data_IF_930822608032
#
_entry.id   IF_930822608032
#
_cell.length_a   1.000
_cell.length_b   1.000
_cell.length_c   1.000
_cell.angle_alpha   90.00
_cell.angle_beta   90.00
_cell.angle_gamma   90.00
#
_symmetry.space_group_name_H-M   'P 1'
#
loop_
_entity.id
_entity.type
_entity.pdbx_description
1 polymer ?
#
# COMPACT_ATOMS: atom_id res chain seq x y z
N UNK A 1 -25.90 0.35 -2.81
CA UNK A 1 -25.81 -0.30 -4.30
C UNK A 1 -24.31 -0.79 -4.45
N UNK A 2 -24.02 -1.61 -5.49
CA UNK A 2 -22.41 -2.07 -5.45
C UNK A 2 -21.73 -0.65 -5.97
N UNK A 3 -20.91 -0.45 -5.63
CA UNK A 3 -19.64 0.28 -6.21
C UNK A 3 -19.34 0.05 -7.49
N UNK A 4 -19.06 0.53 -8.82
CA UNK A 4 -18.01 0.07 -9.56
C UNK A 4 -16.85 0.46 -9.88
N UNK A 5 -16.55 1.76 -8.94
CA UNK A 5 -15.24 2.30 -8.94
C UNK A 5 -14.68 2.11 -7.40
N UNK A 6 -13.58 1.71 -7.47
CA UNK A 6 -12.73 0.85 -6.25
C UNK A 6 -11.16 1.26 -6.19
N UNK A 7 -10.71 1.77 -5.27
CA UNK A 7 -9.39 1.98 -4.79
C UNK A 7 -9.17 0.74 -3.48
N UNK A 8 -8.55 -0.13 -3.86
CA UNK A 8 -7.54 -0.83 -2.87
C UNK A 8 -6.30 -0.60 -2.81
N UNK A 9 -6.10 0.31 -1.59
CA UNK A 9 -4.47 0.55 -1.58
C UNK A 9 -3.68 -0.76 -0.21
N UNK A 10 -3.29 -1.31 -1.44
CA UNK A 10 -2.30 -2.85 -1.32
C UNK A 10 -1.16 -2.22 -0.28
N UNK A 11 -1.54 -2.44 0.75
CA UNK A 11 -0.22 -2.28 2.08
C UNK A 11 0.59 -3.38 1.99
N UNK A 12 1.92 -3.83 1.94
CA UNK A 12 3.37 -4.72 1.87
C UNK A 12 2.40 -6.04 3.15
N UNK A 13 2.91 -7.22 3.33
CA UNK A 13 2.63 -8.30 4.21
C UNK A 13 1.11 -8.16 5.08
N UNK A 14 0.28 -7.79 4.57
CA UNK A 14 -1.20 -7.72 5.06
C UNK A 14 -1.82 -8.83 4.63
N UNK A 15 -1.52 -9.66 3.72
CA UNK A 15 -2.71 -10.57 3.43
C UNK A 15 -3.38 -9.88 1.82
N UNK A 16 -2.95 -8.61 1.40
CA UNK A 16 -3.50 -8.44 0.62
C UNK A 16 -3.41 -8.71 -0.80
N UNK A 17 -2.75 -9.79 -1.08
CA UNK A 17 -3.08 -10.84 -2.69
C UNK A 17 -4.25 -11.42 -2.50
N UNK A 18 -4.58 -11.63 -1.72
CA UNK A 18 -6.18 -12.36 -1.41
C UNK A 18 -7.22 -11.73 -1.60
N UNK A 19 -7.21 -10.65 -1.54
CA UNK A 19 -7.85 -8.89 -1.93
C UNK A 19 -7.75 -8.78 -3.45
N UNK A 20 -6.65 -8.55 -4.12
CA UNK A 20 -6.51 -8.66 -5.40
C UNK A 20 -7.18 -10.01 -6.01
N UNK A 21 -6.87 -11.05 -5.18
CA UNK A 21 -7.12 -12.05 -6.18
C UNK A 21 -8.81 -12.08 -6.34
N UNK A 22 -9.60 -11.68 -5.60
CA UNK A 22 -11.03 -11.49 -5.36
C UNK A 22 -11.42 -10.03 -5.80
N UNK A 23 -10.87 -9.06 -5.69
CA UNK A 23 -10.87 -7.93 -6.70
C UNK A 23 -10.83 -8.34 -8.22
N UNK A 24 -10.13 -8.69 -8.34
CA UNK A 24 -9.63 -9.15 -10.22
C UNK A 24 -10.56 -9.99 -10.75
N UNK A 25 -11.04 -11.40 -10.08
CA UNK A 25 -12.26 -11.62 -10.42
C UNK A 25 -13.75 -10.87 -10.47
N UNK A 26 -14.15 -10.67 -9.52
CA UNK A 26 -14.87 -9.62 -9.56
C UNK A 26 -15.04 -8.36 -10.60
N UNK A 27 -13.56 -7.80 -10.99
CA UNK A 27 -13.89 -7.06 -12.18
C UNK A 27 -13.75 -7.55 -13.37
N UNK A 28 -13.06 -8.83 -13.63
CA UNK A 28 -13.22 -9.62 -14.80
C UNK A 28 -14.35 -9.99 -14.91
N UNK A 29 -15.34 -10.56 -14.12
CA UNK A 29 -16.80 -10.68 -14.51
C UNK A 29 -17.44 -9.82 -14.69
N UNK A 30 -17.31 -8.60 -14.57
CA UNK A 30 -18.24 -7.17 -14.65
C UNK A 30 -17.58 -6.33 -15.92
N UNK A 31 -16.85 -6.60 -16.38
CA UNK A 31 -16.02 -6.12 -17.70
C UNK A 31 -15.38 -4.77 -17.16
N UNK A 32 -14.80 -4.43 -15.99
CA UNK A 32 -14.02 -2.99 -15.00
C UNK A 32 -12.73 -2.45 -16.37
N UNK A 33 -12.21 -1.69 -16.06
CA UNK A 33 -11.64 -1.12 -16.96
C UNK A 33 -10.17 -1.48 -15.02
N UNK A 34 -9.30 -2.37 -15.62
CA UNK A 34 -8.56 -1.63 -14.27
C UNK A 34 -6.75 -0.94 -14.39
N UNK A 35 -6.69 -0.21 -13.82
CA UNK A 35 -5.85 0.48 -13.38
C UNK A 35 -4.19 -0.76 -13.17
N UNK A 36 -3.69 -0.80 -14.51
CA UNK A 36 -2.41 -1.75 -14.25
C UNK A 36 -1.05 -0.95 -14.23
N UNK A 37 -0.30 -1.40 -13.71
CA UNK A 37 1.49 -0.77 -13.69
C UNK A 37 1.94 -1.13 -15.39
N UNK A 38 2.53 -0.37 -15.88
CA UNK A 38 3.45 -0.29 -16.86
C UNK A 38 4.12 -1.72 -17.20
N UNK A 39 3.92 -1.89 -18.49
CA UNK A 39 4.51 -3.45 -19.12
C UNK A 39 5.89 -3.62 -18.63
N UNK A 40 5.84 -5.08 -17.93
CA UNK A 40 7.24 -5.55 -17.19
C UNK A 40 7.45 -5.02 -15.61
N UNK A 41 6.43 -4.15 -15.36
CA UNK A 41 6.26 -4.20 -14.12
C UNK A 41 4.90 -4.71 -12.79
N UNK A 42 5.54 -4.91 -11.73
CA UNK A 42 4.16 -5.75 -10.81
C UNK A 42 4.04 -4.38 -9.78
N UNK A 43 4.59 -3.00 -9.68
CA UNK A 43 4.11 -2.22 -9.15
C UNK A 43 4.07 -0.96 -9.34
N UNK A 44 3.02 0.05 -9.03
CA UNK A 44 3.18 1.67 -9.65
C UNK A 44 4.57 2.38 -9.55
N UNK A 45 5.65 2.07 -9.51
CA UNK A 45 6.91 2.55 -9.35
C UNK A 45 7.41 2.92 -8.11
N UNK A 46 6.77 1.59 -7.30
CA UNK A 46 7.33 1.71 -6.05
C UNK A 46 9.10 1.98 -5.81
N UNK A 47 9.74 2.73 -4.86
CA UNK A 47 9.28 3.18 -3.96
C UNK A 47 8.78 5.22 -3.76
N UNK A 48 8.51 5.22 -4.68
CA UNK A 48 8.60 6.95 -4.86
C UNK A 48 6.65 6.70 -4.87
N UNK A 49 6.42 7.93 -4.66
CA UNK A 49 4.50 8.37 -4.69
C UNK A 49 4.25 8.08 -5.99
N UNK A 50 2.92 7.60 -6.12
CA UNK A 50 2.32 7.18 -6.91
C UNK A 50 2.15 8.25 -7.88
N UNK A 51 2.44 8.24 -9.04
CA UNK A 51 1.76 8.74 -10.25
C UNK A 51 1.03 8.50 -11.01
N UNK A 52 -0.02 9.17 -11.64
CA UNK A 52 -0.76 8.88 -12.53
C UNK A 52 -0.67 7.89 -14.07
N UNK A 53 1.06 8.94 -14.14
CA UNK A 53 2.28 8.38 -15.76
C UNK A 53 2.17 6.79 -15.28
N UNK A 54 2.23 6.25 -14.06
CA UNK A 54 2.77 4.75 -13.82
C UNK A 54 1.68 4.05 -14.15
N UNK A 55 0.45 4.33 -14.47
CA UNK A 55 -0.57 3.47 -15.08
C UNK A 55 -1.01 3.37 -16.20
N UNK A 56 -0.83 1.68 -17.08
CA UNK A 56 -0.92 1.54 -18.44
C UNK A 56 -1.96 2.23 -19.13
N UNK A 57 -2.11 2.94 -20.14
CA UNK A 57 -3.10 3.57 -20.58
C UNK A 57 -3.24 4.78 -20.24
N UNK A 58 -2.78 5.57 -19.40
CA UNK A 58 -3.49 6.60 -18.61
C UNK A 58 -3.00 7.75 -19.86
N UNK A 59 -4.15 8.65 -19.94
CA UNK A 59 -3.63 9.81 -20.61
C UNK A 59 -4.29 11.25 -19.89
N UNK A 60 -4.03 11.86 -19.92
CA UNK A 60 -4.36 13.54 -19.21
C UNK A 60 -6.15 13.76 -19.81
N UNK A 61 -6.68 14.00 -18.86
CA UNK A 61 -8.41 14.13 -19.32
C UNK A 61 -9.14 13.01 -19.97
N UNK A 62 -8.41 11.55 -19.94
CA UNK A 62 -8.86 10.32 -20.65
C UNK A 62 -9.93 9.99 -19.86
N UNK A 63 -10.18 8.86 -20.09
CA UNK A 63 -11.17 7.51 -19.17
C UNK A 63 -10.50 7.46 -18.04
N UNK A 64 -11.22 7.61 -17.21
CA UNK A 64 -10.90 6.37 -15.90
C UNK A 64 -10.83 5.17 -16.01
N UNK A 65 -10.56 4.63 -14.08
CA UNK A 65 -10.28 3.14 -14.89
C UNK A 65 -11.33 3.05 -13.49
N UNK A 66 -11.74 1.83 -13.21
CA UNK A 66 -13.06 1.31 -12.54
C UNK A 66 -12.27 0.37 -11.31
N UNK A 67 -10.78 -0.03 -11.01
CA UNK A 67 -10.30 -0.79 -10.07
C UNK A 67 -8.85 -0.73 -10.46
N UNK A 68 -8.65 0.02 -8.93
CA UNK A 68 -7.11 -0.16 -8.51
C UNK A 68 -6.52 -0.89 -7.65
N UNK A 69 -5.94 -1.90 -7.71
CA UNK A 69 -5.35 -2.56 -6.22
C UNK A 69 -4.10 -3.06 -6.24
N UNK A 70 -3.15 -2.80 -7.12
CA UNK A 70 -1.80 -3.12 -7.33
C UNK A 70 -0.95 -2.05 -5.98
N UNK A 71 0.09 -2.63 -5.87
CA UNK A 71 1.24 -1.89 -4.65
C UNK A 71 1.61 -0.54 -5.58
N UNK A 72 1.52 0.33 -4.64
CA UNK A 72 1.94 1.74 -4.79
C UNK A 72 2.71 2.51 -3.43
N UNK A 73 3.07 3.65 -3.64
CA UNK A 73 3.50 4.71 -2.50
C UNK A 73 1.92 5.29 -2.60
N UNK A 74 1.16 5.34 -2.04
CA UNK A 74 0.18 6.24 -1.74
C UNK A 74 0.20 7.77 -2.23
N UNK A 75 -0.48 8.27 -2.90
CA UNK A 75 -0.57 9.71 -3.46
C UNK A 75 -1.87 9.92 -3.85
N UNK A 76 -2.84 10.53 -3.35
CA UNK A 76 -4.32 10.98 -3.72
C UNK A 76 -4.78 11.58 -4.09
N UNK A 77 -3.60 12.84 -4.51
CA UNK A 77 -4.06 13.86 -5.73
C UNK A 77 -3.87 12.92 -7.28
N UNK A 78 -2.94 11.79 -7.48
CA UNK A 78 -2.40 11.54 -8.64
C UNK A 78 -2.98 9.99 -8.71
N UNK A 79 -3.73 9.73 -7.38
CA UNK A 79 -4.95 8.63 -7.52
C UNK A 79 -6.34 9.37 -8.37
N UNK A 80 -6.79 9.81 -8.03
CA UNK A 80 -7.56 11.28 -8.66
C UNK A 80 -7.99 11.42 -9.99
N UNK A 81 -6.39 11.50 -10.35
CA UNK A 81 -6.04 11.37 -11.75
C UNK A 81 -6.50 10.23 -12.55
N UNK A 82 -6.26 8.95 -11.88
CA UNK A 82 -7.13 8.05 -12.84
C UNK A 82 -7.98 7.13 -12.04
N UNK A 83 -8.78 7.78 -10.92
CA UNK A 83 -10.16 7.03 -10.72
C UNK A 83 -10.92 8.48 -10.87
N UNK A 84 -12.73 7.61 -10.71
CA UNK A 84 -13.84 8.79 -10.05
C UNK A 84 -13.68 9.43 -9.29
N UNK A 85 -14.16 10.54 -8.89
CA UNK A 85 -14.34 10.94 -7.67
C UNK A 85 -14.96 10.16 -6.79
N UNK A 86 -16.43 9.19 -6.78
CA UNK A 86 -17.09 8.79 -6.28
C UNK A 86 -16.79 7.58 -6.14
N UNK A 87 -14.86 7.05 -5.81
CA UNK A 87 -14.45 5.77 -5.51
C UNK A 87 -14.91 5.31 -4.28
N UNK A 88 -14.81 4.02 -4.34
CA UNK A 88 -14.88 3.89 -2.66
C UNK A 88 -13.33 3.09 -1.97
N UNK A 89 -13.05 4.18 -1.63
CA UNK A 89 -11.21 3.84 -1.10
C UNK A 89 -11.24 2.92 0.29
N UNK A 90 -10.63 1.76 -0.39
CA UNK A 90 -10.19 0.81 1.44
C UNK A 90 -9.02 0.33 1.29
N UNK A 91 -8.49 -0.09 2.76
CA UNK A 91 -7.06 -0.80 2.52
C UNK A 91 -6.95 -1.50 3.67
N UNK A 92 -6.35 -2.56 3.97
CA UNK A 92 -5.98 -3.71 4.52
C UNK A 92 -4.12 -3.06 5.30
N UNK A 93 -4.76 -3.84 6.95
CA UNK A 93 -3.70 -3.49 7.63
C UNK A 93 -3.38 -4.53 8.60
N UNK A 94 -2.17 -4.73 9.49
CA UNK A 94 -1.85 -6.17 10.05
C UNK A 94 -1.59 -5.34 11.51
N UNK A 95 -1.01 -6.05 12.22
CA UNK A 95 -0.38 -5.65 13.70
C UNK A 95 1.12 -5.87 13.17
N UNK A 96 1.76 -4.22 13.40
CA UNK A 96 2.43 -4.00 13.39
C UNK A 96 4.36 -5.01 13.55
N UNK A 97 4.54 -5.36 14.80
CA UNK A 97 5.10 -6.87 15.20
C UNK A 97 5.06 -7.84 14.14
N UNK A 98 3.84 -8.45 13.87
CA UNK A 98 3.58 -9.77 12.99
C UNK A 98 3.95 -9.49 11.46
N UNK A 99 3.78 -7.54 11.24
CA UNK A 99 3.81 -7.21 10.05
C UNK A 99 5.70 -7.76 9.88
N UNK A 100 6.14 -6.97 10.92
CA UNK A 100 7.92 -6.58 10.61
C UNK A 100 8.57 -7.98 11.13
N UNK A 101 7.99 -9.43 11.59
CA UNK A 101 8.62 -10.27 11.16
C UNK A 101 8.35 -10.78 9.63
N UNK A 102 7.46 -10.73 8.93
CA UNK A 102 6.83 -10.62 7.81
C UNK A 102 7.68 -10.28 6.63
N UNK A 103 7.85 -8.58 7.00
CA UNK A 103 8.97 -8.35 6.09
C UNK A 103 10.04 -8.13 6.55
N UNK A 104 10.84 -8.49 7.22
CA UNK A 104 12.53 -8.91 7.71
C UNK A 104 12.53 -10.16 7.13
N UNK A 105 11.91 -11.52 7.30
CA UNK A 105 11.92 -12.82 7.04
C UNK A 105 11.63 -12.69 5.02
N UNK A 106 10.94 -11.79 4.52
CA UNK A 106 10.36 -11.39 3.00
C UNK A 106 11.36 -10.74 2.23
N UNK A 107 12.30 -9.54 2.74
CA UNK A 107 12.97 -8.89 2.14
C UNK A 107 14.38 -8.32 2.81
N UNK A 108 14.77 -9.38 3.69
CA UNK A 108 15.73 -9.60 4.01
C UNK A 108 17.03 -9.36 3.02
N UNK A 109 16.65 -9.94 1.68
CA UNK A 109 17.95 -9.82 0.65
C UNK A 109 17.48 -8.74 -0.02
N UNK A 110 16.10 -7.91 -0.05
CA UNK A 110 15.69 -6.82 -1.06
C UNK A 110 16.17 -5.46 -0.14
N UNK A 111 15.98 -5.42 1.76
CA UNK A 111 16.44 -4.60 2.19
C UNK A 111 17.70 -4.82 2.80
N UNK A 112 19.32 -3.56 2.78
CA UNK A 112 20.09 -3.82 3.69
C UNK A 112 20.19 -3.76 4.64
N UNK A 113 19.26 -3.01 5.43
CA UNK A 113 18.88 -2.71 7.13
C UNK A 113 18.66 -4.31 7.70
N UNK A 114 17.86 -4.98 6.89
CA UNK A 114 17.48 -6.35 7.51
C UNK A 114 18.76 -7.72 7.12
N UNK A 115 19.37 -7.49 5.72
CA UNK A 115 20.34 -8.05 5.13
C UNK A 115 21.49 -7.97 6.42
N UNK A 116 21.82 -6.78 6.81
CA UNK A 116 22.93 -6.63 8.01
C UNK A 116 22.98 -6.59 9.35
N UNK A 117 21.46 -7.09 10.00
CA UNK A 117 21.14 -7.42 10.87
C UNK A 117 21.11 -9.50 11.13
N UNK A 118 22.07 -10.12 12.19
CA UNK A 118 21.88 -11.82 12.06
C UNK A 118 21.05 -12.16 12.61
N UNK A 119 19.98 -11.49 13.43
CA UNK A 119 18.47 -12.09 14.00
C UNK A 119 17.71 -10.72 13.18
N UNK A 120 16.32 -11.06 13.58
CA UNK A 120 14.83 -10.52 14.12
C UNK A 120 15.08 -9.22 15.32
N UNK A 121 15.36 -10.20 16.09
CA UNK A 121 16.05 -9.75 17.94
C UNK A 121 17.15 -8.58 17.71
N UNK A 122 18.02 -8.91 16.55
CA UNK A 122 19.30 -8.08 17.11
C UNK A 122 18.54 -7.07 15.98
N UNK A 123 17.83 -7.08 14.83
CA UNK A 123 17.24 -5.50 14.88
C UNK A 123 16.35 -4.56 15.57
N UNK A 124 15.29 -5.43 16.09
CA UNK A 124 14.52 -5.16 17.00
C UNK A 124 15.32 -4.29 18.01
N UNK A 125 16.21 -5.08 19.20
CA UNK A 125 17.12 -4.33 19.70
C UNK A 125 18.00 -2.85 19.74
N UNK A 126 17.84 -3.01 18.29
CA UNK A 126 19.03 -2.05 18.15
C UNK A 126 18.45 -1.16 16.54
N UNK A 127 17.55 -0.84 15.55
CA UNK A 127 17.23 -0.81 14.66
C UNK A 127 18.14 0.16 13.54
N UNK A 128 18.30 1.18 14.69
CA UNK A 128 19.80 2.74 14.10
C UNK A 128 21.06 2.12 13.71
N UNK A 129 21.46 0.53 14.11
CA UNK A 129 22.65 0.19 13.73
C UNK A 129 22.60 -0.07 12.25
N UNK A 130 21.43 -0.96 11.73
CA UNK A 130 21.35 -1.43 10.52
C UNK A 130 20.64 -0.37 9.52
N UNK A 131 19.77 0.48 10.24
CA UNK A 131 18.68 1.00 9.25
C UNK A 131 19.38 2.46 9.11
N UNK A 132 19.63 2.62 7.60
CA UNK A 132 19.68 4.23 6.90
C UNK A 132 19.16 4.58 6.27
N UNK A 133 18.57 5.94 6.56
CA UNK A 133 17.48 6.38 6.25
C UNK A 133 18.21 6.62 4.21
N UNK A 134 17.32 6.70 3.40
CA UNK A 134 17.35 7.17 1.72
C UNK A 134 18.23 6.06 1.37
N UNK A 135 18.96 5.05 1.91
CA UNK A 135 19.13 3.70 1.66
C UNK A 135 18.22 2.93 0.27
N UNK A 136 18.37 2.75 -0.50
CA UNK A 136 17.74 1.83 -1.14
C UNK A 136 17.59 0.41 -0.99
N UNK A 137 16.16 0.28 -0.70
CA UNK A 137 15.46 -0.93 -0.15
C UNK A 137 15.21 -0.86 0.83
N UNK A 138 15.38 -0.14 1.79
CA UNK A 138 14.94 0.60 3.06
C UNK A 138 14.34 0.84 3.41
N UNK A 139 12.99 1.22 2.47
CA UNK A 139 11.80 1.17 2.54
C UNK A 139 10.76 0.28 3.70
N UNK A 140 11.23 -1.20 3.35
CA UNK A 140 10.74 -2.18 3.58
C UNK A 140 11.02 -2.30 5.43
N UNK A 141 12.11 -2.11 5.43
CA UNK A 141 12.75 -1.74 6.99
C UNK A 141 11.78 -1.19 7.95
N UNK A 142 11.27 0.00 7.78
CA UNK A 142 10.73 0.71 8.86
C UNK A 142 9.27 1.61 8.54
N UNK A 143 8.94 0.85 9.48
CA UNK A 143 7.18 1.56 9.51
C UNK A 143 6.70 1.71 7.81
N UNK A 144 6.22 0.14 7.49
CA UNK A 144 6.11 -0.41 5.84
C UNK A 144 4.75 0.28 5.36
N UNK A 145 3.64 0.08 7.12
CA UNK A 145 2.34 0.15 6.29
C UNK A 145 1.98 1.83 6.14
N UNK A 146 2.65 2.59 7.34
CA UNK A 146 3.02 4.12 7.39
C UNK A 146 3.65 4.50 5.79
N UNK A 147 5.38 4.38 5.09
CA UNK A 147 5.13 3.92 4.29
C UNK A 147 4.26 4.02 2.92
N UNK A 148 3.65 3.00 2.91
CA UNK A 148 2.35 2.34 1.92
C UNK A 148 1.48 3.48 1.76
N UNK A 149 1.12 4.13 2.62
CA UNK A 149 0.25 4.94 2.63
C UNK A 149 0.49 6.54 2.80
N UNK A 150 1.77 6.71 2.14
CA UNK A 150 2.24 7.81 1.56
C UNK A 150 2.58 8.69 2.50
N UNK A 151 2.48 8.76 3.97
CA UNK A 151 2.42 9.87 4.97
C UNK A 151 3.62 9.79 4.56
N UNK A 152 4.32 11.43 5.37
CA UNK A 152 5.40 11.80 5.35
C UNK A 152 6.01 11.10 6.92
N UNK A 153 7.61 10.79 7.39
CA UNK A 153 7.93 10.72 8.61
C UNK A 153 7.32 11.71 9.53
N UNK A 154 6.62 11.62 10.83
CA UNK A 154 6.16 12.75 11.39
C UNK A 154 7.63 13.33 12.32
N UNK A 155 7.66 14.40 12.21
CA UNK A 155 8.81 15.03 13.13
C UNK A 155 8.56 14.88 14.56
N UNK A 156 7.44 14.93 15.44
CA UNK A 156 7.10 14.78 16.39
C UNK A 156 5.63 14.19 16.77
N UNK A 157 5.70 12.87 17.59
CA UNK A 157 4.84 11.99 17.97
C UNK A 157 3.35 12.81 17.75
N UNK A 158 3.12 13.63 18.24
CA UNK A 158 1.89 14.47 18.11
C UNK A 158 1.47 15.25 16.52
N UNK A 159 1.82 14.90 15.63
CA UNK A 159 1.98 14.85 14.33
C UNK A 159 0.93 13.53 13.95
N UNK A 160 1.45 12.83 14.81
CA UNK A 160 0.13 11.32 14.22
C UNK A 160 -1.29 11.40 14.13
N UNK A 161 -1.73 11.92 15.12
CA UNK A 161 -3.33 11.55 15.04
C UNK A 161 -3.94 12.65 14.12
N UNK A 162 -3.27 13.71 13.50
CA UNK A 162 -3.32 14.82 12.65
C UNK A 162 -3.46 13.89 11.21
N UNK A 163 -2.15 13.54 10.84
CA UNK A 163 -1.96 12.85 9.44
C UNK A 163 -2.84 11.57 9.49
N UNK A 164 -3.32 10.67 10.54
CA UNK A 164 -4.48 9.16 10.79
C UNK A 164 -5.88 9.79 10.43
N UNK A 165 -6.36 11.30 11.01
CA UNK A 165 -7.24 11.95 10.57
C UNK A 165 -7.68 12.09 9.27
N UNK A 166 -6.54 12.19 8.25
CA UNK A 166 -6.35 12.53 6.78
C UNK A 166 -6.81 11.41 5.96
N UNK A 167 -6.15 10.59 6.73
CA UNK A 167 -6.14 9.17 6.02
C UNK A 167 -7.98 8.21 6.35
N UNK A 168 -8.35 8.91 7.30
CA UNK A 168 -9.93 8.46 8.02
C UNK A 168 -10.92 8.92 6.66
N UNK A 169 -10.55 10.03 5.82
CA UNK A 169 -11.73 10.96 5.27
C UNK A 169 -11.59 10.30 3.85
N UNK A 170 -10.30 10.04 3.57
CA UNK A 170 -10.10 9.02 2.59
C UNK A 170 -10.26 7.81 2.71
N UNK A 171 -10.11 6.98 3.60
CA UNK A 171 -10.09 5.12 2.99
C UNK A 171 -11.63 4.97 4.28
N UNK A 172 -12.49 4.89 4.09
CA UNK A 172 -14.09 4.61 4.97
C UNK A 172 -13.70 3.75 6.08
N UNK A 173 -12.77 2.38 5.14
CA UNK A 173 -12.75 1.05 5.16
C UNK A 173 -11.17 1.05 5.16
N UNK A 174 -10.97 0.28 6.55
CA UNK A 174 -9.51 -0.39 6.61
C UNK A 174 -9.73 -1.93 7.56
N UNK A 175 -9.21 -2.82 6.28
CA UNK A 175 -9.35 -3.72 7.05
C UNK A 175 -8.61 -4.62 8.11
N UNK A 176 -8.52 -5.06 8.67
CA UNK A 176 -7.53 -5.88 9.77
C UNK A 176 -7.17 -7.65 8.88
N UNK A 177 -5.80 -7.70 8.77
CA UNK A 177 -5.73 -8.71 8.73
C UNK A 177 -5.75 -10.44 9.63
N UNK A 178 -5.86 -9.62 10.87
CA UNK A 178 -5.99 -10.59 11.77
C UNK A 178 -7.42 -10.91 11.97
N UNK A 179 -8.69 -10.37 11.06
CA UNK A 179 -9.70 -10.15 10.99
C UNK A 179 -10.48 -10.26 9.60
N UNK A 180 -9.55 -11.24 9.02
CA UNK A 180 -10.17 -10.99 7.46
C UNK A 180 -11.12 -11.26 6.71
N UNK A 181 -11.91 -12.49 7.23
CA UNK A 181 -13.24 -13.03 6.79
C UNK A 181 -14.12 -12.22 7.28
N UNK A 182 -13.97 -12.02 8.69
CA UNK A 182 -15.31 -10.62 9.48
C UNK A 182 -14.97 -9.61 8.35
N UNK A 183 -13.84 -8.44 8.25
CA UNK A 183 -13.82 -7.76 7.25
C UNK A 183 -14.20 -7.96 5.71
N UNK A 184 -14.24 -9.39 4.93
CA UNK A 184 -14.70 -9.56 4.01
C UNK A 184 -16.53 -9.03 3.74
N UNK A 185 -17.32 -8.94 5.17
CA UNK A 185 -18.49 -9.42 4.59
C UNK A 185 -19.02 -7.49 5.27
N UNK A 186 -17.99 -7.00 5.50
CA UNK A 186 -18.52 -5.41 5.49
C UNK A 186 -18.92 -4.29 4.61
#
# INVERSE_FOLDING_TARGET
RPRSHVVFLKTHKTGGSSLVNLLSRHGESRQLRFALPLPRRYQFGYPSPFRAERVRGFRPGGPKFDLLCHHMRFHLPEVQRVMPNDSFYFSIVRDPGALAESAFSYFRAAAPAFRASPSLDAFAASPGRFFRAGQRGNHYARNLQWFDFGLPEPSEPAEIPKLLAGLERVFPLVLLAERFDEGLVL
#
